data_IF_364442723104
#
_entry.id   IF_364442723104
#
_cell.length_a   1.000
_cell.length_b   1.000
_cell.length_c   1.000
_cell.angle_alpha   90.00
_cell.angle_beta   90.00
_cell.angle_gamma   90.00
#
_symmetry.space_group_name_H-M   'P 1'
#
loop_
_entity.id
_entity.type
_entity.pdbx_description
1 polymer ?
#
# COMPACT_ATOMS: atom_id res chain seq x y z
N UNK A 1 2.71 8.35 12.34
CA UNK A 1 1.79 8.21 13.64
C UNK A 1 1.17 6.88 13.89
N UNK A 2 1.10 6.22 12.68
CA UNK A 2 0.09 4.66 12.62
C UNK A 2 1.15 4.08 13.40
N UNK A 3 2.38 3.78 13.37
CA UNK A 3 3.09 2.90 14.44
C UNK A 3 3.16 3.18 16.18
N UNK A 4 3.13 4.68 16.31
CA UNK A 4 2.60 5.40 17.47
C UNK A 4 1.22 4.91 18.17
N UNK A 5 0.06 4.91 17.18
CA UNK A 5 -0.81 4.25 17.51
C UNK A 5 -1.27 2.95 18.03
N UNK A 6 -0.43 2.25 17.02
CA UNK A 6 -0.11 0.78 17.04
C UNK A 6 0.48 0.49 18.19
N UNK A 7 1.69 0.90 18.52
CA UNK A 7 2.06 0.44 19.80
C UNK A 7 1.63 1.11 21.31
N UNK A 8 0.72 2.18 21.15
CA UNK A 8 -0.35 2.42 22.05
C UNK A 8 -1.53 1.32 22.41
N UNK A 9 -1.75 0.78 21.69
CA UNK A 9 -2.43 0.12 21.38
C UNK A 9 -2.27 -1.69 22.08
N UNK A 10 -0.94 -2.18 21.47
CA UNK A 10 0.17 -2.95 21.83
C UNK A 10 -0.01 -2.85 23.57
N UNK A 11 0.31 -1.79 24.13
CA UNK A 11 0.47 -1.47 25.16
C UNK A 11 -0.81 -1.70 26.27
N UNK A 12 -1.91 -1.18 25.74
CA UNK A 12 -3.19 -1.57 26.15
C UNK A 12 -3.31 -3.35 26.43
N UNK A 13 -3.11 -3.98 25.28
CA UNK A 13 -3.44 -5.54 25.23
C UNK A 13 -2.49 -5.97 26.62
N UNK A 14 -0.90 -5.36 26.42
CA UNK A 14 -0.16 -6.09 27.85
C UNK A 14 -0.70 -5.69 28.78
N UNK A 15 -1.53 -4.82 28.68
CA UNK A 15 -2.31 -4.82 30.14
C UNK A 15 -3.41 -5.81 30.68
N UNK A 16 -3.89 -7.16 30.03
CA UNK A 16 -4.75 -7.53 29.58
C UNK A 16 -6.16 -6.86 30.25
N UNK A 17 -6.58 -6.15 28.90
CA UNK A 17 -7.94 -5.35 29.02
C UNK A 17 -8.79 -6.76 29.59
N UNK A 18 -9.65 -6.14 30.23
CA UNK A 18 -11.03 -6.74 30.38
C UNK A 18 -12.26 -6.00 29.76
N UNK A 19 -13.37 -6.98 29.51
CA UNK A 19 -14.16 -6.39 28.80
C UNK A 19 -15.47 -4.77 29.76
N UNK A 20 -14.81 -4.57 31.09
CA UNK A 20 -14.56 -3.34 31.67
C UNK A 20 -13.79 -2.40 31.49
N UNK A 21 -12.72 -2.62 30.37
CA UNK A 21 -11.99 -2.09 30.46
C UNK A 21 -12.70 -0.57 29.42
N UNK A 22 -12.44 0.61 29.61
CA UNK A 22 -12.39 1.85 28.88
C UNK A 22 -11.74 2.34 28.04
N UNK A 23 -11.95 2.17 26.81
CA UNK A 23 -10.85 3.17 25.69
C UNK A 23 -11.66 3.83 24.96
N UNK A 24 -11.44 5.02 25.29
CA UNK A 24 -12.21 6.32 24.85
C UNK A 24 -11.20 7.32 23.71
N UNK A 25 -11.83 7.71 22.96
CA UNK A 25 -10.76 8.86 21.70
C UNK A 25 -10.07 8.02 20.99
N UNK A 26 -9.04 8.72 20.76
CA UNK A 26 -8.32 8.17 19.42
C UNK A 26 -8.34 6.44 19.80
N UNK A 27 -7.29 6.09 21.02
CA UNK A 27 -7.30 4.68 21.60
C UNK A 27 -8.49 3.70 20.73
N UNK A 28 -9.90 4.11 21.25
CA UNK A 28 -11.02 3.37 21.10
C UNK A 28 -11.42 3.26 19.07
N UNK A 29 -10.89 4.39 18.46
CA UNK A 29 -11.32 4.76 17.04
C UNK A 29 -10.39 3.88 16.75
N UNK A 30 -8.90 4.14 17.07
CA UNK A 30 -7.91 2.89 16.75
C UNK A 30 -7.56 1.28 16.95
N UNK A 31 -8.50 0.84 17.71
CA UNK A 31 -8.65 -0.13 18.24
C UNK A 31 -10.08 -0.74 16.98
N UNK A 32 -11.23 -0.07 17.05
CA UNK A 32 -12.55 -0.38 15.83
C UNK A 32 -11.80 -0.39 14.56
N UNK A 33 -10.78 0.69 14.33
CA UNK A 33 -10.07 0.53 12.83
C UNK A 33 -9.59 -0.75 12.66
N UNK A 34 -8.56 -1.42 13.53
CA UNK A 34 -7.35 -2.31 13.48
C UNK A 34 -8.49 -3.39 13.35
N UNK A 35 -9.75 -3.94 14.00
CA UNK A 35 -10.59 -4.75 14.31
C UNK A 35 -11.22 -5.17 13.28
N UNK A 36 -11.99 -4.03 12.50
CA UNK A 36 -12.66 -3.90 11.00
C UNK A 36 -12.01 -4.85 10.28
N UNK A 37 -10.50 -4.36 10.27
CA UNK A 37 -9.43 -4.84 9.12
C UNK A 37 -8.70 -6.08 9.80
N UNK A 38 -8.71 -6.31 11.15
CA UNK A 38 -7.50 -7.43 11.06
C UNK A 38 -8.66 -8.42 12.06
N UNK A 39 -9.82 -8.13 12.28
CA UNK A 39 -10.49 -9.32 13.26
C UNK A 39 -10.23 -8.80 14.35
N UNK A 40 -11.40 -9.14 15.54
CA UNK A 40 -11.16 -9.10 16.65
C UNK A 40 -10.07 -9.30 17.67
N UNK A 41 -9.48 -8.29 18.88
CA UNK A 41 -8.55 -8.47 19.25
C UNK A 41 -8.77 -8.62 20.34
N UNK A 42 -9.60 -9.05 21.37
CA UNK A 42 -10.42 -9.36 22.50
C UNK A 42 -11.30 -10.62 22.64
N UNK A 43 -10.54 -11.50 21.80
CA UNK A 43 -10.90 -12.96 22.00
C UNK A 43 -10.23 -13.65 22.96
N UNK A 44 -10.51 -13.62 24.35
CA UNK A 44 -10.33 -14.74 25.39
C UNK A 44 -10.23 -15.91 25.11
N UNK A 45 -9.64 -16.83 24.35
CA UNK A 45 -9.96 -18.38 24.81
C UNK A 45 -8.84 -19.40 23.97
N UNK A 46 -8.97 -20.13 25.17
CA UNK A 46 -8.07 -21.50 25.20
C UNK A 46 -6.31 -21.52 25.58
N UNK A 47 -5.63 -22.53 25.83
CA UNK A 47 -4.15 -22.39 26.67
C UNK A 47 -3.22 -21.91 25.29
N UNK A 48 -3.39 -20.87 25.30
CA UNK A 48 -2.05 -20.18 23.91
C UNK A 48 -1.81 -18.98 23.42
N UNK A 49 -2.58 -17.97 24.20
CA UNK A 49 -2.42 -16.28 23.68
C UNK A 49 -3.23 -15.25 23.59
N UNK A 50 -3.43 -14.37 23.20
CA UNK A 50 -4.32 -13.26 22.49
C UNK A 50 -3.78 -13.43 20.94
N UNK A 51 -4.17 -13.96 20.63
CA UNK A 51 -4.10 -13.92 18.64
C UNK A 51 -3.90 -12.54 17.73
N UNK A 52 -4.86 -11.36 18.69
CA UNK A 52 -5.00 -9.84 18.51
C UNK A 52 -3.55 -9.80 19.10
N UNK A 53 -2.78 -9.86 19.62
CA UNK A 53 -1.29 -9.04 20.30
C UNK A 53 -0.53 -10.10 18.43
N UNK A 54 -0.16 -10.59 18.19
CA UNK A 54 0.76 -11.34 17.63
C UNK A 54 -0.04 -10.70 16.25
N UNK A 55 -1.28 -10.07 15.52
CA UNK A 55 -1.40 -9.31 14.95
C UNK A 55 -1.09 -8.04 14.73
N UNK A 56 -1.25 -7.45 16.31
CA UNK A 56 -0.53 -6.26 16.06
C UNK A 56 0.69 -6.21 15.89
N UNK A 57 1.37 -7.31 16.13
CA UNK A 57 2.88 -7.18 16.03
C UNK A 57 3.37 -7.14 14.55
N UNK A 58 3.03 -8.12 13.86
CA UNK A 58 2.98 -8.35 12.83
C UNK A 58 2.84 -6.82 11.59
N UNK A 59 1.45 -6.13 12.10
CA UNK A 59 1.53 -4.91 11.14
C UNK A 59 3.07 -3.89 12.13
N UNK A 60 3.08 -4.14 13.17
CA UNK A 60 3.65 -2.89 13.77
C UNK A 60 5.44 -3.44 12.84
N UNK A 61 5.35 -4.76 12.87
CA UNK A 61 6.72 -4.97 11.86
C UNK A 61 6.74 -4.67 10.65
N UNK A 62 5.75 -4.30 10.04
CA UNK A 62 5.70 -3.72 8.53
C UNK A 62 6.09 -2.37 8.51
N UNK A 63 5.16 -1.71 9.43
CA UNK A 63 5.10 -0.11 9.79
C UNK A 63 6.76 0.44 10.17
N UNK A 64 7.64 -0.58 10.91
CA UNK A 64 8.69 -0.24 11.41
C UNK A 64 9.66 -0.71 10.03
N UNK A 65 9.68 -1.16 9.45
CA UNK A 65 10.33 -1.82 8.47
C UNK A 65 10.44 -1.11 7.29
N UNK A 66 9.24 -0.72 7.08
CA UNK A 66 9.08 0.82 6.12
C UNK A 66 9.83 2.24 6.69
N UNK A 67 9.54 2.43 7.79
CA UNK A 67 10.05 3.74 8.55
C UNK A 67 11.26 3.78 8.60
N UNK A 68 12.32 2.66 9.00
CA UNK A 68 13.66 2.19 9.17
C UNK A 68 14.38 1.86 7.05
N UNK A 69 13.92 1.48 6.51
CA UNK A 69 14.53 1.37 5.17
C UNK A 69 14.25 1.73 4.43
N UNK A 70 13.22 2.82 4.22
CA UNK A 70 12.60 3.77 3.05
C UNK A 70 13.99 4.69 3.13
N UNK A 71 14.33 5.49 3.80
CA UNK A 71 15.49 6.45 3.65
C UNK A 71 16.41 6.44 3.34
N UNK A 72 16.97 4.96 3.03
CA UNK A 72 18.26 4.31 2.89
C UNK A 72 17.71 3.30 1.70
N UNK A 73 16.56 3.48 1.08
CA UNK A 73 16.59 2.14 0.14
C UNK A 73 16.53 2.91 -1.47
N UNK A 74 17.14 2.34 -2.45
CA UNK A 74 17.12 2.32 -4.02
C UNK A 74 15.49 2.55 -4.48
N UNK A 75 14.74 3.49 -4.13
CA UNK A 75 13.13 3.24 -4.86
C UNK A 75 12.47 4.60 -5.68
N UNK A 76 12.18 3.96 -6.81
CA UNK A 76 12.04 5.18 -8.03
C UNK A 76 10.37 5.14 -7.55
N UNK A 77 10.44 6.07 -8.06
CA UNK A 77 8.76 6.49 -8.48
C UNK A 77 8.38 6.96 -10.09
N UNK A 78 7.79 6.22 -10.75
CA UNK A 78 7.40 6.92 -12.10
C UNK A 78 6.42 6.88 -12.94
N UNK A 79 5.75 7.84 -13.34
CA UNK A 79 4.56 8.64 -13.64
C UNK A 79 3.97 7.96 -15.21
N UNK A 80 4.71 6.78 -15.10
CA UNK A 80 3.99 6.12 -16.60
C UNK A 80 5.02 4.28 -16.87
N UNK A 81 4.43 3.62 -18.03
CA UNK A 81 5.00 2.06 -18.30
C UNK A 81 5.71 2.51 -19.42
N UNK A 82 6.07 3.45 -19.96
CA UNK A 82 6.41 3.61 -21.48
C UNK A 82 7.62 2.67 -21.84
N UNK A 83 8.14 2.76 -20.43
CA UNK A 83 9.70 1.95 -21.30
C UNK A 83 9.62 0.30 -21.42
N UNK A 84 8.09 -0.18 -20.95
CA UNK A 84 7.81 -1.64 -21.34
C UNK A 84 7.09 -1.91 -23.11
N UNK A 85 8.37 -2.25 -23.56
CA UNK A 85 7.88 -2.38 -25.35
C UNK A 85 7.51 -4.16 -25.46
N UNK A 86 6.48 -3.87 -26.42
CA UNK A 86 6.58 -5.02 -27.12
C UNK A 86 7.01 -5.66 -28.83
N UNK A 87 8.02 -4.35 -28.64
CA UNK A 87 9.29 -4.73 -29.95
C UNK A 87 10.23 -5.63 -29.26
N UNK A 88 10.64 -6.78 -29.07
CA UNK A 88 11.80 -7.62 -28.35
C UNK A 88 12.70 -8.04 -29.49
N UNK A 89 13.94 -7.41 -29.02
CA UNK A 89 15.39 -7.42 -29.62
C UNK A 89 15.28 -8.85 -30.16
N UNK A 90 15.58 -9.18 -31.68
CA UNK A 90 15.76 -10.36 -32.34
C UNK A 90 16.40 -11.61 -31.60
N UNK A 91 17.51 -11.13 -31.00
CA UNK A 91 18.83 -11.75 -30.02
C UNK A 91 18.16 -12.59 -29.02
N UNK A 92 16.94 -12.48 -28.64
CA UNK A 92 16.18 -12.59 -27.00
C UNK A 92 15.67 -14.08 -27.55
N UNK A 93 16.02 -15.28 -26.96
CA UNK A 93 14.65 -16.05 -26.80
C UNK A 93 13.62 -15.84 -25.99
N UNK A 94 12.41 -16.18 -26.60
CA UNK A 94 10.79 -16.18 -26.59
C UNK A 94 10.14 -16.84 -25.24
N UNK A 95 9.96 -17.12 -24.45
CA UNK A 95 9.52 -17.93 -23.53
C UNK A 95 7.78 -18.12 -24.30
N UNK A 96 7.36 -19.34 -23.99
CA UNK A 96 5.70 -18.88 -24.47
C UNK A 96 4.69 -17.93 -23.16
N UNK A 97 3.76 -17.28 -23.87
CA UNK A 97 4.04 -16.49 -22.56
C UNK A 97 2.83 -17.15 -21.93
N UNK A 98 2.17 -17.02 -20.17
CA UNK A 98 1.52 -17.65 -19.40
C UNK A 98 -0.09 -16.91 -19.94
N UNK A 99 -1.46 -17.63 -20.01
CA UNK A 99 -2.27 -17.68 -20.27
C UNK A 99 -2.53 -15.80 -19.47
N UNK A 100 -3.24 -15.39 -20.74
CA UNK A 100 -3.34 -13.50 -19.83
C UNK A 100 -2.31 -12.57 -19.84
N UNK A 101 -1.05 -13.04 -20.08
CA UNK A 101 0.18 -12.15 -19.96
C UNK A 101 0.38 -11.79 -21.30
N UNK A 102 1.37 -10.48 -21.35
CA UNK A 102 1.81 -10.35 -22.71
C UNK A 102 3.04 -10.38 -21.87
N UNK A 103 4.36 -10.38 -22.67
CA UNK A 103 5.38 -10.11 -23.07
C UNK A 103 5.80 -8.85 -23.52
N UNK A 104 6.89 -7.92 -22.76
CA UNK A 104 7.38 -6.77 -22.96
C UNK A 104 8.56 -6.93 -22.63
N UNK A 105 9.40 -6.12 -23.24
CA UNK A 105 11.02 -6.08 -23.06
C UNK A 105 11.30 -4.59 -22.22
N UNK A 106 11.67 -4.68 -21.32
CA UNK A 106 11.84 -3.31 -20.56
C UNK A 106 12.81 -2.85 -21.40
N UNK A 107 12.85 -1.19 -21.34
CA UNK A 107 14.08 -0.91 -22.14
C UNK A 107 14.39 -0.11 -21.51
N UNK A 108 14.55 -0.03 -19.87
CA UNK A 108 15.55 0.82 -19.21
C UNK A 108 17.15 -0.10 -19.25
N UNK A 109 17.74 0.78 -18.26
CA UNK A 109 19.41 0.40 -18.52
C UNK A 109 19.33 -1.22 -17.70
N UNK A 110 20.32 -1.56 -18.09
CA UNK A 110 20.59 -2.86 -17.20
C UNK A 110 20.64 -2.58 -15.87
N UNK A 111 21.87 -1.34 -15.42
CA UNK A 111 21.70 -0.65 -14.07
C UNK A 111 20.62 -0.63 -13.28
N UNK A 112 19.50 -0.10 -14.03
CA UNK A 112 17.91 0.29 -13.66
C UNK A 112 17.17 -1.39 -13.58
N UNK A 113 17.63 -2.34 -14.00
CA UNK A 113 17.31 -3.74 -14.23
C UNK A 113 16.10 -3.72 -15.00
N UNK A 114 16.34 -2.92 -16.29
CA UNK A 114 16.02 -3.23 -17.54
C UNK A 114 16.87 -4.24 -18.14
N UNK A 115 16.91 -4.48 -20.05
CA UNK A 115 17.06 -4.94 -20.88
C UNK A 115 16.91 -6.51 -20.48
N UNK A 116 15.44 -6.78 -20.14
CA UNK A 116 14.96 -8.17 -19.65
C UNK A 116 13.58 -8.26 -20.60
N UNK A 117 13.16 -9.55 -20.34
CA UNK A 117 11.73 -9.74 -20.77
C UNK A 117 10.87 -9.93 -19.30
N UNK A 118 9.82 -9.12 -19.19
CA UNK A 118 8.99 -9.40 -18.46
C UNK A 118 7.61 -10.05 -18.95
N UNK A 119 6.98 -10.54 -18.53
CA UNK A 119 5.24 -11.00 -18.63
C UNK A 119 4.58 -10.80 -17.40
N UNK A 120 3.58 -9.79 -18.13
CA UNK A 120 2.59 -8.86 -17.32
C UNK A 120 1.23 -9.23 -17.36
N UNK A 121 0.19 -9.02 -16.43
CA UNK A 121 -1.26 -9.56 -16.90
C UNK A 121 -1.97 -7.70 -17.56
N UNK A 122 -1.21 -6.83 -17.41
CA UNK A 122 -1.46 -5.52 -17.44
C UNK A 122 -0.39 -4.18 -17.44
N UNK A 123 -0.41 -2.88 -18.83
CA UNK A 123 0.60 -1.87 -18.43
C UNK A 123 -0.53 -1.10 -18.16
N UNK A 124 -0.06 0.24 -17.80
CA UNK A 124 -1.35 1.48 -17.65
C UNK A 124 -2.03 1.67 -18.62
N UNK A 125 -1.34 1.60 -19.77
CA UNK A 125 -2.08 1.30 -21.26
C UNK A 125 -3.81 1.02 -21.30
N UNK A 126 -4.00 -0.40 -20.18
CA UNK A 126 -4.88 -1.17 -20.11
C UNK A 126 -5.91 -0.29 -19.44
N UNK A 127 -5.41 0.72 -18.83
CA UNK A 127 -6.81 1.44 -18.22
C UNK A 127 -7.06 1.09 -16.81
N UNK A 128 -6.91 -0.42 -16.41
CA UNK A 128 -7.20 -0.91 -15.51
C UNK A 128 -6.61 -1.15 -14.03
N UNK A 129 -4.82 -0.31 -14.57
CA UNK A 129 -3.93 -0.37 -12.99
C UNK A 129 -4.28 0.97 -12.67
N UNK A 130 -3.97 1.21 -11.48
CA UNK A 130 -3.88 2.34 -10.91
C UNK A 130 -2.36 2.59 -10.60
N UNK A 131 -1.40 1.93 -10.12
CA UNK A 131 -0.10 1.61 -10.04
C UNK A 131 0.20 -0.07 -9.93
N UNK A 132 1.74 -0.26 -9.85
CA UNK A 132 2.23 -1.44 -9.86
C UNK A 132 3.92 -1.53 -9.63
N UNK A 133 4.10 -2.31 -8.67
CA UNK A 133 5.53 -2.48 -8.41
C UNK A 133 6.69 -3.32 -9.14
N UNK A 134 7.56 -2.75 -9.44
CA UNK A 134 8.76 -3.65 -10.45
C UNK A 134 10.11 -3.81 -8.95
N UNK A 135 10.10 -5.26 -8.81
CA UNK A 135 11.29 -5.44 -8.29
C UNK A 135 12.27 -5.79 -8.89
N UNK A 136 13.73 -5.33 -8.37
CA UNK A 136 14.90 -5.88 -9.38
C UNK A 136 15.60 -6.32 -8.45
N UNK A 137 15.95 -7.85 -8.25
CA UNK A 137 16.31 -7.82 -7.12
C UNK A 137 18.36 -8.30 -7.28
N UNK A 138 19.01 -7.94 -8.35
CA UNK A 138 19.77 -8.01 -8.67
C UNK A 138 20.85 -6.19 -8.27
N UNK A 139 19.90 -5.60 -8.72
CA UNK A 139 20.19 -3.74 -8.14
C UNK A 139 19.71 -3.20 -6.78
N UNK A 140 19.27 -4.11 -6.17
CA UNK A 140 18.42 -3.62 -5.00
C UNK A 140 17.42 -2.87 -4.89
N UNK A 141 17.00 -2.49 -6.38
CA UNK A 141 16.20 -1.43 -6.25
C UNK A 141 14.71 -1.67 -6.90
N UNK A 142 13.68 -0.80 -6.32
CA UNK A 142 12.06 -1.16 -6.64
C UNK A 142 11.41 0.33 -7.69
N UNK A 143 10.97 -0.03 -8.30
CA UNK A 143 10.14 0.60 -9.17
C UNK A 143 8.75 0.58 -8.86
N UNK A 144 8.07 1.93 -8.17
CA UNK A 144 6.92 1.78 -8.16
C UNK A 144 5.73 2.80 -9.05
N UNK A 145 5.53 1.82 -10.19
CA UNK A 145 5.09 2.58 -11.74
C UNK A 145 3.53 3.39 -11.59
N UNK A 146 3.37 4.91 -11.36
CA UNK A 146 1.99 5.18 -11.41
C UNK A 146 1.09 5.48 -12.67
N UNK A 147 0.15 5.12 -12.48
CA UNK A 147 -0.39 4.94 -13.92
C UNK A 147 -0.95 6.60 -14.04
N UNK A 148 -1.25 6.76 -15.66
CA UNK A 148 -2.03 8.47 -15.90
C UNK A 148 -3.26 8.62 -15.00
N UNK A 149 -4.23 6.92 -15.42
CA UNK A 149 -5.48 7.09 -14.98
C UNK A 149 -5.94 7.90 -14.02
N UNK A 150 -5.20 7.43 -12.50
CA UNK A 150 -4.89 8.08 -11.19
C UNK A 150 -4.78 9.39 -11.29
N UNK A 151 -3.33 10.26 -12.16
CA UNK A 151 -3.11 10.87 -11.99
C UNK A 151 -4.26 12.30 -12.62
N UNK A 152 -4.66 11.81 -14.00
CA UNK A 152 -5.59 12.40 -14.65
C UNK A 152 -6.91 12.73 -13.66
N UNK A 153 -7.38 11.57 -12.67
CA UNK A 153 -8.13 11.77 -11.55
C UNK A 153 -8.09 12.87 -10.46
N UNK A 154 -6.72 12.85 -10.46
CA UNK A 154 -6.51 13.84 -9.03
C UNK A 154 -7.30 14.94 -8.43
N UNK A 155 -7.08 15.45 -9.90
CA UNK A 155 -8.11 17.31 -10.06
C UNK A 155 -9.40 16.73 -9.04
N UNK A 156 -9.99 15.77 -9.29
CA UNK A 156 -11.56 15.76 -9.22
C UNK A 156 -11.39 14.94 -8.01
N UNK A 157 -10.48 14.95 -6.85
CA UNK A 157 -10.57 14.59 -5.60
C UNK A 157 -10.67 15.76 -4.99
N UNK A 158 -11.10 16.90 -5.05
CA UNK A 158 -11.09 18.02 -4.66
C UNK A 158 -10.17 18.06 -2.88
N UNK A 159 -10.94 17.92 -2.05
CA UNK A 159 -10.27 17.91 -0.67
C UNK A 159 -9.64 16.62 -0.13
N UNK A 160 -10.00 15.56 -1.15
CA UNK A 160 -9.30 14.34 -0.85
C UNK A 160 -8.06 14.10 -1.61
N UNK A 161 -7.44 14.93 -2.44
CA UNK A 161 -6.19 15.28 -2.80
C UNK A 161 -5.41 15.97 -1.37
N UNK A 162 -4.33 14.67 -0.97
CA UNK A 162 -3.63 15.15 0.34
C UNK A 162 -2.30 15.36 -0.47
N UNK A 163 -1.79 16.26 0.00
CA UNK A 163 -0.52 17.13 -0.39
C UNK A 163 0.19 16.60 0.30
N UNK A 164 1.36 15.69 -0.19
CA UNK A 164 2.07 14.43 1.00
C UNK A 164 3.41 15.34 1.38
N UNK A 165 3.75 16.45 1.08
CA UNK A 165 4.17 17.59 1.84
C UNK A 165 3.86 18.32 3.31
N UNK A 166 2.28 18.21 3.37
CA UNK A 166 1.61 18.94 4.33
C UNK A 166 1.23 17.67 4.95
N UNK A 167 0.77 18.03 6.36
CA UNK A 167 -0.25 17.41 7.16
C UNK A 167 -1.93 17.62 6.13
N UNK A 168 -2.41 16.76 5.49
CA UNK A 168 -4.16 16.94 5.44
C UNK A 168 -4.75 17.36 6.23
N UNK A 169 -5.61 18.76 5.79
CA UNK A 169 -6.83 19.32 6.44
C UNK A 169 -7.39 17.76 7.20
N UNK A 170 -7.75 18.72 8.04
CA UNK A 170 -9.18 18.26 9.18
C UNK A 170 -10.24 17.74 8.34
N UNK A 171 -11.05 17.15 8.15
CA UNK A 171 -12.25 17.17 7.62
C UNK A 171 -13.44 17.71 8.56
N UNK A 172 -13.80 18.76 8.18
CA UNK A 172 -15.18 19.04 9.23
C UNK A 172 -16.05 18.26 9.63
N UNK A 173 -16.36 17.77 8.77
CA UNK A 173 -17.43 16.02 8.95
C UNK A 173 -16.31 14.95 8.75
N UNK A 174 -16.73 13.85 9.61
CA UNK A 174 -16.28 12.23 9.16
C UNK A 174 -16.56 11.93 7.90
N UNK A 175 -15.00 11.77 7.40
CA UNK A 175 -15.74 10.64 5.73
C UNK A 175 -15.31 9.40 5.94
N UNK A 176 -15.95 9.16 5.27
CA UNK A 176 -15.64 7.63 5.01
C UNK A 176 -14.20 6.82 4.53
N UNK A 177 -13.50 6.42 5.19
CA UNK A 177 -12.22 6.00 4.49
C UNK A 177 -11.44 5.43 2.98
N UNK A 178 -12.32 4.46 2.70
CA UNK A 178 -13.24 4.04 1.44
C UNK A 178 -13.08 5.48 0.49
N UNK A 179 -13.38 6.62 0.64
CA UNK A 179 -13.34 7.48 -0.16
C UNK A 179 -11.49 8.08 -0.40
N UNK A 180 -10.70 7.84 0.07
CA UNK A 180 -9.17 7.99 -0.20
C UNK A 180 -8.49 7.02 -1.01
N UNK A 181 -9.03 5.53 -1.05
CA UNK A 181 -8.77 4.56 -1.80
C UNK A 181 -7.98 4.85 -3.29
N UNK A 182 -8.81 5.95 -4.11
CA UNK A 182 -8.27 6.51 -4.95
C UNK A 182 -6.90 7.84 -4.95
N UNK A 183 -6.87 8.11 -4.01
CA UNK A 183 -5.58 9.08 -3.88
C UNK A 183 -4.48 8.21 -3.63
N UNK A 184 -3.38 9.36 -4.70
CA UNK A 184 -2.23 8.87 -4.67
C UNK A 184 -1.45 8.23 -3.40
N UNK A 185 -1.88 9.05 -1.95
CA UNK A 185 -1.10 8.25 -0.41
C UNK A 185 -1.73 6.67 -0.74
N UNK A 186 -2.66 6.78 -0.98
CA UNK A 186 -3.69 5.36 -0.81
C UNK A 186 -2.61 4.34 -1.69
N UNK A 187 -2.96 4.49 -2.72
CA UNK A 187 -1.80 4.22 -3.68
C UNK A 187 -0.35 4.09 -3.39
N UNK A 188 0.28 4.85 -3.15
CA UNK A 188 1.96 5.09 -2.94
C UNK A 188 1.68 3.79 -1.59
N UNK A 189 0.60 3.80 -0.56
CA UNK A 189 1.06 3.17 1.07
C UNK A 189 0.87 1.17 0.07
N UNK A 190 -0.11 1.49 -0.61
CA UNK A 190 -0.69 -0.26 -1.06
C UNK A 190 0.61 -0.73 -1.57
N UNK A 191 1.21 -0.10 -2.71
CA UNK A 191 2.17 -0.13 -3.95
C UNK A 191 3.74 -0.69 -2.79
N UNK A 192 3.76 0.02 -2.08
CA UNK A 192 5.09 -0.21 -0.92
C UNK A 192 4.34 -1.31 -0.57
N UNK A 193 3.57 -1.48 0.68
CA UNK A 193 3.46 -2.62 1.21
C UNK A 193 3.29 -3.91 0.24
N UNK A 194 3.45 -3.91 -1.12
CA UNK A 194 3.77 -4.81 -1.93
C UNK A 194 5.44 -5.30 -1.89
N UNK A 195 6.23 -3.95 -1.38
CA UNK A 195 8.03 -4.33 -1.63
C UNK A 195 8.61 -5.40 -0.94
N UNK A 196 8.87 -6.74 -1.91
CA UNK A 196 9.77 -7.65 -1.26
C UNK A 196 11.15 -7.12 -0.51
N UNK A 197 11.87 -5.80 -1.17
CA UNK A 197 13.12 -5.58 -1.20
C UNK A 197 12.50 -5.11 0.84
N UNK A 198 12.50 -3.91 0.71
CA UNK A 198 11.69 -3.64 2.06
C UNK A 198 10.80 -4.44 3.20
N UNK A 199 10.09 -5.11 2.87
CA UNK A 199 9.35 -5.68 4.12
C UNK A 199 9.92 -6.82 4.30
N UNK A 200 10.13 -8.30 2.97
CA UNK A 200 10.75 -9.08 2.95
C UNK A 200 9.44 -9.91 3.06
N UNK A 201 9.27 -11.03 4.01
CA UNK A 201 8.39 -11.93 4.19
C UNK A 201 6.95 -11.38 5.45
N UNK A 202 6.94 -10.02 5.31
CA UNK A 202 6.08 -9.44 5.52
C UNK A 202 5.59 -8.65 4.31
N UNK A 203 5.60 -8.77 3.03
CA UNK A 203 5.42 -8.21 1.80
C UNK A 203 3.66 -8.68 1.56
N UNK A 204 2.92 -7.61 1.29
CA UNK A 204 1.23 -7.78 1.27
C UNK A 204 1.20 -8.41 -0.34
N UNK A 205 0.49 -9.12 -0.90
CA UNK A 205 -0.25 -9.32 -1.87
C UNK A 205 -1.53 -8.44 -1.75
N UNK A 206 -2.28 -9.01 -3.24
CA UNK A 206 -3.77 -8.56 -3.91
C UNK A 206 -4.66 -9.65 -3.91
N UNK A 207 -5.04 -9.87 -2.27
CA UNK A 207 -5.68 -10.72 -1.78
C UNK A 207 -7.00 -10.87 -2.07
N UNK A 208 -7.60 -11.53 -2.66
CA UNK A 208 -9.17 -11.69 -3.52
C UNK A 208 -10.07 -12.26 -2.53
N UNK A 209 -10.84 -11.43 -2.13
CA UNK A 209 -12.20 -11.78 -1.35
C UNK A 209 -13.42 -12.65 -2.30
N UNK A 210 -14.53 -11.31 -1.42
CA UNK A 210 -15.81 -12.26 -2.68
C UNK A 210 -15.59 -11.90 -4.42
N UNK A 211 -15.30 -10.93 -4.40
CA UNK A 211 -15.42 -10.20 -5.63
C UNK A 211 -13.96 -9.71 -6.29
N UNK A 212 -13.31 -9.00 -5.82
CA UNK A 212 -11.81 -8.74 -6.19
C UNK A 212 -11.29 -8.83 -4.79
N UNK A 213 -10.00 -7.75 -5.26
CA UNK A 213 -8.96 -8.19 -4.15
C UNK A 213 -9.16 -6.69 -3.64
N UNK A 214 -9.95 -5.19 -4.19
CA UNK A 214 -9.65 -4.07 -3.77
C UNK A 214 -10.79 -3.48 -2.63
N UNK A 215 -10.87 -2.17 -2.48
CA UNK A 215 -11.91 -1.21 -1.84
C UNK A 215 -11.83 -1.94 -0.37
N UNK A 216 -12.87 -1.10 0.68
CA UNK A 216 -12.99 -1.16 1.75
C UNK A 216 -13.86 -2.64 2.20
N UNK A 217 -14.86 -2.90 1.49
CA UNK A 217 -15.71 -3.98 1.51
C UNK A 217 -14.64 -5.34 1.17
N UNK A 218 -13.84 -5.64 0.67
CA UNK A 218 -13.28 -6.59 0.09
C UNK A 218 -12.34 -6.77 1.49
N UNK A 219 -11.35 -5.84 2.10
CA UNK A 219 -10.78 -5.41 3.12
C UNK A 219 -11.43 -6.14 4.38
N UNK A 220 -12.42 -5.25 5.11
CA UNK A 220 -13.14 -5.72 6.03
C UNK A 220 -14.02 -6.84 5.82
N UNK A 221 -14.12 -7.64 5.14
CA UNK A 221 -14.43 -9.24 4.41
C UNK A 221 -13.51 -10.06 4.75
N UNK A 222 -12.29 -9.69 4.71
CA UNK A 222 -10.90 -10.41 4.95
C UNK A 222 -10.59 -10.30 6.63
N UNK A 223 -11.15 -9.29 6.94
CA UNK A 223 -10.97 -9.16 8.56
C UNK A 223 -11.95 -9.97 9.46
N UNK A 224 -13.07 -9.97 8.58
CA UNK A 224 -14.42 -10.55 9.18
C UNK A 224 -14.52 -12.33 9.14
N UNK A 225 -13.81 -12.89 8.08
CA UNK A 225 -13.54 -14.13 7.76
C UNK A 225 -12.04 -15.09 8.01
N UNK A 226 -11.20 -14.23 7.28
CA UNK A 226 -10.37 -15.07 7.52
C UNK A 226 -8.63 -13.69 7.47
N UNK A 227 -8.33 -13.60 8.83
CA UNK A 227 -6.92 -12.58 9.27
C UNK A 227 -6.09 -12.93 8.75
N UNK A 228 -5.35 -14.39 8.48
CA UNK A 228 -4.06 -14.49 7.64
C UNK A 228 -4.31 -13.42 6.23
N UNK A 229 -5.69 -13.50 5.73
CA UNK A 229 -5.48 -12.91 4.41
C UNK A 229 -5.92 -11.39 4.69
N UNK A 230 -6.29 -10.82 6.02
CA UNK A 230 -6.45 -9.60 5.92
C UNK A 230 -4.58 -9.01 6.26
N UNK A 231 -4.06 -9.90 7.15
CA UNK A 231 -2.36 -9.48 6.38
C UNK A 231 -1.90 -9.32 5.88
N UNK A 232 -2.16 -10.15 4.84
CA UNK A 232 -1.48 -10.46 3.38
C UNK A 232 -2.18 -9.60 2.30
N UNK A 233 -2.99 -8.75 2.97
CA UNK A 233 -3.75 -7.91 1.71
C UNK A 233 -3.21 -6.61 1.34
N UNK A 234 -2.95 -5.98 1.01
CA UNK A 234 -2.15 -4.41 0.89
C UNK A 234 -3.55 -3.25 1.10
N UNK A 235 -4.36 -3.60 0.83
CA UNK A 235 -5.43 -2.53 1.16
C UNK A 235 -6.33 -2.48 2.24
N UNK A 236 -5.46 -3.87 3.25
CA UNK A 236 -6.09 -3.29 4.61
C UNK A 236 -5.05 -2.87 5.36
N UNK A 237 -3.44 -2.85 4.23
CA UNK A 237 -2.63 -1.90 5.33
C UNK A 237 -2.56 -0.62 4.86
N UNK A 238 -2.76 -0.29 3.67
CA UNK A 238 -3.23 0.84 3.48
C UNK A 238 -4.51 1.55 4.26
N UNK A 239 -5.38 1.18 4.35
CA UNK A 239 -6.36 1.78 4.69
C UNK A 239 -5.98 1.57 6.46
N UNK A 240 -5.39 0.67 6.89
CA UNK A 240 -4.84 0.87 8.12
C UNK A 240 -3.89 1.86 8.96
N UNK A 241 -2.74 2.30 7.75
CA UNK A 241 -2.18 3.31 8.02
C UNK A 241 -2.47 4.54 7.58
N UNK A 242 -4.05 4.78 6.77
CA UNK A 242 -4.67 6.66 6.40
C UNK A 242 -5.13 6.14 7.41
N UNK A 243 -6.20 5.32 8.10
CA UNK A 243 -7.38 5.75 9.33
C UNK A 243 -6.37 5.85 10.56
N UNK A 244 -5.23 5.81 10.35
CA UNK A 244 -4.24 5.72 11.53
C UNK A 244 -3.59 6.88 11.71
N UNK A 245 -3.50 7.54 10.28
CA UNK A 245 -3.05 8.78 10.44
C UNK A 245 -3.64 9.73 11.14
N UNK A 246 -3.01 10.38 12.16
CA UNK A 246 -3.53 11.94 12.50
C UNK A 246 -2.23 12.34 12.08
N UNK A 247 -2.96 14.02 11.46
CA UNK A 247 -2.22 14.99 10.41
C UNK A 247 -1.35 15.48 11.25
N UNK A 248 0.09 15.24 11.37
CA UNK A 248 1.12 16.15 11.68
C UNK A 248 2.34 14.98 11.85
N UNK A 249 3.14 15.97 11.28
CA UNK A 249 4.73 15.92 11.49
C UNK A 249 5.66 14.51 11.39
N UNK A 250 5.80 13.94 10.20
CA UNK A 250 6.98 13.47 9.56
C UNK A 250 7.66 13.55 8.47
N UNK A 251 8.81 13.81 8.66
CA UNK A 251 9.43 14.55 7.27
C UNK A 251 9.87 13.12 6.21
N UNK A 252 9.46 12.10 6.32
CA UNK A 252 10.22 10.98 5.65
C UNK A 252 9.71 10.95 4.09
N UNK A 253 7.97 11.54 4.17
CA UNK A 253 7.33 11.52 2.65
C UNK A 253 7.84 12.60 2.07
N UNK A 254 8.55 13.11 1.94
CA UNK A 254 9.00 14.78 1.81
C UNK A 254 10.31 14.59 0.65
N UNK A 255 10.94 13.15 0.65
CA UNK A 255 12.07 12.81 -0.18
C UNK A 255 11.81 12.28 -0.89
N UNK A 256 10.59 11.37 -1.20
CA UNK A 256 10.31 10.77 -2.24
C UNK A 256 9.37 11.82 -3.98
N UNK A 257 9.80 12.80 -4.41
CA UNK A 257 9.83 13.26 -5.56
C UNK A 257 9.55 12.50 -6.76
N UNK A 258 8.30 12.99 -7.26
CA UNK A 258 7.92 11.71 -8.50
C UNK A 258 7.76 13.23 -9.77
N UNK A 259 9.11 13.28 -10.12
CA UNK A 259 8.49 13.96 -11.86
C UNK A 259 7.49 13.46 -12.67
N UNK A 260 6.04 13.50 -12.25
CA UNK A 260 5.05 13.06 -13.04
C UNK A 260 4.66 15.05 -13.21
N UNK A 261 4.69 14.71 -14.69
CA UNK A 261 4.11 16.32 -15.59
C UNK A 261 2.45 15.73 -15.22
N UNK A 262 2.04 16.90 -14.58
CA UNK A 262 0.47 17.19 -14.15
C UNK A 262 0.48 18.24 -15.21
N UNK A 263 -0.09 17.85 -16.51
CA UNK A 263 -0.33 18.60 -17.45
C UNK A 263 0.36 19.70 -17.78
N UNK A 264 1.40 20.33 -18.29
CA UNK A 264 1.55 21.41 -19.21
C UNK A 264 0.65 21.34 -19.90
N UNK A 265 0.11 22.61 -20.56
CA UNK A 265 -0.39 22.56 -22.22
C UNK A 265 -2.13 23.13 -22.12
N UNK A 266 -2.84 23.76 -21.16
CA UNK A 266 -4.34 23.99 -21.92
C UNK A 266 -4.15 25.39 -22.59
N UNK A 267 -3.83 25.64 -23.84
CA UNK A 267 -3.96 26.54 -24.31
C UNK A 267 -4.95 27.46 -24.16
N UNK A 268 -4.78 28.90 -24.32
CA UNK A 268 -6.48 29.76 -23.94
C UNK A 268 -6.29 29.85 -25.33
#
# INVERSE_FOLDING_TARGET
>A
MARFRLRSLQKILDGNPTGETELSGIDRSTLYTFESLYGTVYLPLLPGGYLGKTRIEYILGMLNRIIDTIPNHPLDIWCDDSFYSTKIPPNIRLPKPKEGRTLFWDTRSADDGGQILTSMEGTCANGKLYAFNIVNPKAKRETIVICPSPLGQYSSLGQFQVNMLSAPEKFAKGVHIDKFRFSLVFTLIHELSHSILILRDLATSDVKGQVDSYGWKEATFHGDTNHLNAQDNADNFAFFVLGNIDLLSTPVLLELYADCPGQSDVPK
#
